data_IF_865053492292
#
_entry.id   IF_865053492292
#
_cell.length_a   1.000
_cell.length_b   1.000
_cell.length_c   1.000
_cell.angle_alpha   90.00
_cell.angle_beta   90.00
_cell.angle_gamma   90.00
#
_symmetry.space_group_name_H-M   'P 1'
#
loop_
_entity.id
_entity.type
_entity.pdbx_description
1 polymer ?
#
# COMPACT_ATOMS: atom_id res chain seq x y z
N UNK A 1 13.30 8.97 2.06
CA UNK A 1 12.86 8.24 2.59
C UNK A 1 11.97 8.28 3.99
N UNK A 2 11.12 9.61 3.68
CA UNK A 2 10.38 10.24 5.15
C UNK A 2 8.64 9.61 4.42
N UNK A 3 8.58 8.91 3.25
CA UNK A 3 7.79 9.18 2.23
C UNK A 3 5.92 8.00 3.08
N UNK A 4 6.38 7.20 3.30
CA UNK A 4 5.49 5.86 3.59
C UNK A 4 5.29 6.61 5.03
N UNK A 5 6.12 6.60 5.87
CA UNK A 5 5.95 7.03 7.42
C UNK A 5 5.08 8.16 7.27
N UNK A 6 5.11 9.15 6.51
CA UNK A 6 4.02 10.31 6.89
C UNK A 6 3.08 10.42 6.13
N UNK A 7 2.66 9.72 4.95
CA UNK A 7 1.49 8.97 4.73
C UNK A 7 0.55 8.36 5.67
N UNK A 8 1.49 7.48 6.18
CA UNK A 8 1.00 6.41 6.99
C UNK A 8 0.14 7.65 8.80
N UNK A 9 1.37 8.51 9.30
CA UNK A 9 0.79 9.26 9.80
C UNK A 9 0.01 10.16 9.79
N UNK A 10 -0.53 10.38 8.54
CA UNK A 10 -1.78 11.31 8.17
C UNK A 10 -3.10 10.94 8.27
N UNK A 11 -2.68 9.27 7.23
CA UNK A 11 -4.16 7.96 7.59
C UNK A 11 -4.61 8.17 8.53
N UNK A 12 -3.71 8.01 9.56
CA UNK A 12 -3.54 7.47 11.17
C UNK A 12 -3.82 8.52 11.82
N UNK A 13 -3.80 9.62 11.67
CA UNK A 13 -4.53 11.06 12.57
C UNK A 13 -5.61 11.39 12.18
N UNK A 14 -6.46 10.63 11.33
CA UNK A 14 -7.66 10.55 10.72
C UNK A 14 -8.46 9.17 11.34
N UNK A 15 -7.78 8.32 11.50
CA UNK A 15 -8.51 6.68 11.61
C UNK A 15 -8.99 7.35 13.23
N UNK A 16 -8.02 8.01 14.10
CA UNK A 16 -8.79 8.43 15.55
C UNK A 16 -9.27 9.51 15.66
N UNK A 17 -9.75 10.41 14.72
CA UNK A 17 -10.95 11.12 14.44
C UNK A 17 -12.02 10.34 14.18
N UNK A 18 -12.12 9.59 13.43
CA UNK A 18 -13.54 8.45 13.26
C UNK A 18 -13.97 7.46 14.48
N UNK A 19 -12.67 7.29 14.65
CA UNK A 19 -12.83 6.08 15.88
C UNK A 19 -13.32 6.49 17.21
N UNK A 20 -13.92 8.07 17.48
CA UNK A 20 -14.38 8.44 18.53
C UNK A 20 -16.10 8.13 18.93
N UNK A 21 -16.45 7.04 17.52
CA UNK A 21 -17.98 6.68 17.48
C UNK A 21 -18.64 5.44 17.43
N UNK A 22 -17.66 4.66 17.52
CA UNK A 22 -17.54 2.84 17.29
C UNK A 22 -17.14 2.56 17.99
N UNK A 23 -17.19 2.43 19.67
CA UNK A 23 -17.13 1.75 20.54
C UNK A 23 -18.11 1.33 20.49
N UNK A 24 -18.10 0.00 20.04
CA UNK A 24 -18.59 -1.29 20.19
C UNK A 24 -17.92 -2.16 19.01
N UNK A 25 -17.27 -2.68 19.85
CA UNK A 25 -16.90 -4.78 19.51
C UNK A 25 -15.27 -4.98 19.84
N UNK A 26 -15.51 -6.31 20.36
CA UNK A 26 -14.58 -7.08 21.26
C UNK A 26 -13.13 -7.43 20.16
N UNK A 27 -12.79 -6.58 19.79
CA UNK A 27 -11.17 -7.06 19.32
C UNK A 27 -9.97 -6.63 20.10
N UNK A 28 -9.25 -7.41 20.70
CA UNK A 28 -8.31 -7.63 21.19
C UNK A 28 -6.99 -6.73 20.67
N UNK A 29 -7.03 -5.18 19.54
CA UNK A 29 -6.71 -4.67 19.51
C UNK A 29 -6.69 -3.36 18.69
N UNK A 30 -6.10 -2.36 19.17
CA UNK A 30 -6.74 -1.26 17.68
C UNK A 30 -6.69 -1.66 16.40
N UNK A 31 -7.91 -0.91 15.90
CA UNK A 31 -8.45 -1.75 14.34
C UNK A 31 -8.05 0.05 13.76
N UNK A 32 -6.89 0.52 12.77
CA UNK A 32 -5.61 -0.88 12.17
C UNK A 32 -4.86 -1.18 12.91
N UNK A 33 -3.92 -2.05 12.92
CA UNK A 33 -2.50 -2.21 14.00
C UNK A 33 -1.86 -1.49 13.48
N UNK A 34 -1.34 -0.13 14.10
CA UNK A 34 -0.61 0.66 13.04
C UNK A 34 0.65 0.51 13.60
N UNK A 35 1.22 -0.14 15.11
CA UNK A 35 2.31 -0.65 15.09
C UNK A 35 2.89 -1.64 14.25
N UNK A 36 1.84 -2.72 13.99
CA UNK A 36 2.06 -3.97 12.77
C UNK A 36 2.42 -3.61 11.38
N UNK A 37 1.11 -2.74 10.98
CA UNK A 37 1.50 -1.65 9.80
C UNK A 37 2.87 -0.84 9.35
N UNK A 38 3.19 -0.09 10.48
CA UNK A 38 4.50 0.44 10.36
C UNK A 38 5.60 -0.39 10.27
N UNK A 39 6.18 -1.56 11.22
CA UNK A 39 7.08 -3.03 11.04
C UNK A 39 6.38 -3.70 9.61
N UNK A 40 5.83 -3.85 9.01
CA UNK A 40 5.75 -4.28 7.72
C UNK A 40 5.88 -3.44 6.88
N UNK A 41 5.93 -2.16 6.77
CA UNK A 41 6.31 -1.06 5.64
C UNK A 41 7.79 -0.56 5.87
N UNK A 42 7.94 -0.81 6.98
CA UNK A 42 9.66 -0.50 7.20
C UNK A 42 10.84 -1.65 6.77
N UNK A 43 10.02 -3.41 6.22
CA UNK A 43 10.48 -4.36 6.13
C UNK A 43 10.30 -4.19 4.72
N UNK A 44 9.10 -3.51 4.21
CA UNK A 44 9.20 -3.84 2.67
C UNK A 44 9.78 -2.59 1.80
N UNK A 45 10.12 -1.27 2.55
CA UNK A 45 11.02 -0.17 2.29
C UNK A 45 12.42 -0.68 2.09
N UNK A 46 13.21 -1.30 3.09
CA UNK A 46 14.49 -2.31 2.93
C UNK A 46 14.35 -3.27 1.72
N UNK A 47 13.37 -3.49 1.77
CA UNK A 47 13.43 -5.17 0.73
C UNK A 47 13.86 -4.17 -0.57
N UNK A 48 12.33 -2.76 -0.60
CA UNK A 48 12.22 -2.47 -2.64
C UNK A 48 13.84 -1.60 -2.28
N UNK A 49 14.34 -0.94 -1.56
CA UNK A 49 15.48 -0.32 -1.75
C UNK A 49 16.61 -1.37 -1.90
N UNK A 50 16.88 -2.32 -1.42
CA UNK A 50 18.26 -3.55 -1.34
C UNK A 50 17.69 -3.72 -3.00
N UNK A 51 16.68 -4.29 -3.39
CA UNK A 51 16.84 -5.27 -4.14
C UNK A 51 16.14 -4.72 -5.65
N UNK A 52 14.89 -3.48 -5.36
CA UNK A 52 14.77 -3.19 -6.32
C UNK A 52 15.01 -1.58 -7.02
N UNK A 53 15.99 -1.05 -6.40
CA UNK A 53 16.12 0.33 -6.25
C UNK A 53 17.80 0.44 -7.21
N UNK A 54 18.18 -0.80 -6.31
CA UNK A 54 19.12 -1.03 -7.33
C UNK A 54 19.19 -0.70 -8.89
N UNK A 55 18.42 -1.07 -9.56
CA UNK A 55 17.64 -1.06 -10.86
C UNK A 55 17.74 0.28 -11.50
N UNK A 56 17.32 0.65 -12.58
CA UNK A 56 16.58 1.63 -13.57
C UNK A 56 14.83 1.34 -13.79
N UNK A 57 14.13 1.66 -12.51
CA UNK A 57 12.82 1.59 -12.44
C UNK A 57 11.90 2.38 -13.56
N UNK A 58 11.24 2.53 -14.40
CA UNK A 58 10.85 2.97 -15.42
C UNK A 58 9.35 3.00 -15.43
N UNK A 59 8.38 4.04 -16.31
CA UNK A 59 6.75 3.95 -15.75
C UNK A 59 6.39 2.71 -16.29
N UNK A 60 6.90 2.26 -17.76
CA UNK A 60 5.99 0.93 -18.38
C UNK A 60 6.46 0.02 -16.81
N UNK A 61 7.33 -0.19 -16.22
CA UNK A 61 7.53 -1.60 -15.37
C UNK A 61 6.56 -1.66 -13.99
N UNK A 62 5.94 -0.10 -13.77
CA UNK A 62 5.59 0.04 -12.95
C UNK A 62 3.89 0.07 -13.22
N UNK A 63 3.89 0.31 -14.64
CA UNK A 63 2.30 -0.12 -15.11
C UNK A 63 2.19 -1.57 -15.46
N UNK A 64 3.23 -2.02 -15.66
CA UNK A 64 2.95 -3.64 -15.57
C UNK A 64 3.08 -4.25 -14.52
N UNK A 65 3.66 -4.09 -13.17
CA UNK A 65 3.53 -4.32 -11.71
C UNK A 65 2.14 -4.14 -11.36
N UNK A 66 1.53 -2.59 -11.97
CA UNK A 66 -0.22 -2.87 -11.55
C UNK A 66 -1.18 -3.48 -12.43
N UNK A 67 -0.87 -4.40 -13.07
CA UNK A 67 -1.84 -4.76 -14.40
C UNK A 67 -1.29 -6.67 -14.00
N UNK A 68 -0.29 -6.63 -13.49
CA UNK A 68 0.47 -8.22 -13.72
C UNK A 68 0.30 -8.87 -12.47
N UNK A 69 0.48 -8.52 -11.60
CA UNK A 69 0.88 -8.67 -10.02
C UNK A 69 0.18 -8.06 -9.13
N UNK A 70 0.07 -6.56 -9.26
CA UNK A 70 -1.09 -5.99 -8.19
C UNK A 70 -2.23 -7.20 -7.90
N UNK A 71 -3.08 -7.55 -9.11
CA UNK A 71 -4.13 -8.41 -8.80
C UNK A 71 -3.66 -9.54 -7.91
N UNK A 72 -2.38 -10.32 -8.00
CA UNK A 72 -2.42 -11.42 -6.89
C UNK A 72 -2.25 -10.41 -5.35
N UNK A 73 -2.25 -9.52 -4.90
CA UNK A 73 -2.61 -9.14 -3.82
C UNK A 73 -3.70 -8.75 -3.59
N UNK A 74 -4.46 -8.19 -4.52
CA UNK A 74 -6.01 -7.76 -4.41
C UNK A 74 -6.98 -8.75 -4.98
N UNK A 75 -6.93 -9.76 -4.04
CA UNK A 75 -7.98 -10.59 -4.07
C UNK A 75 -8.13 -11.31 -2.81
N UNK A 76 -9.00 -11.74 -2.45
CA UNK A 76 -9.80 -12.25 -1.51
C UNK A 76 -8.87 -13.11 -0.60
N UNK A 77 -7.99 -14.19 -0.79
CA UNK A 77 -6.98 -15.10 -0.42
C UNK A 77 -6.17 -14.40 0.00
N UNK A 78 -5.37 -13.38 -0.47
CA UNK A 78 -4.73 -12.25 0.09
C UNK A 78 -5.38 -11.23 1.29
N UNK A 79 -6.11 -10.20 1.21
CA UNK A 79 -6.49 -9.87 1.89
C UNK A 79 -7.85 -10.30 3.49
N UNK A 80 -8.10 -11.38 2.81
CA UNK A 80 -9.40 -12.09 3.92
C UNK A 80 -10.87 -11.69 2.96
N UNK A 81 -11.14 -10.48 2.32
CA UNK A 81 -12.27 -9.92 2.28
C UNK A 81 -12.25 -9.68 0.89
N UNK A 82 -13.34 -8.97 -0.05
CA UNK A 82 -13.09 -9.06 -1.31
C UNK A 82 -12.74 -7.92 -1.64
N UNK A 83 -11.78 -7.24 -2.59
CA UNK A 83 -11.02 -6.28 -2.46
C UNK A 83 -11.94 -4.98 -3.09
N UNK A 84 -11.73 -3.72 -2.77
CA UNK A 84 -12.64 -2.74 -2.73
C UNK A 84 -12.88 -2.44 -3.96
N UNK A 85 -14.05 -1.89 -4.61
CA UNK A 85 -14.50 -1.63 -5.69
C UNK A 85 -13.68 -0.39 -6.18
N UNK A 86 -13.66 -0.79 -8.14
CA UNK A 86 -12.76 0.30 -8.33
C UNK A 86 -11.25 0.54 -8.35
N UNK A 87 -10.35 -0.14 -7.60
CA UNK A 87 -9.03 -0.59 -6.83
C UNK A 87 -8.19 -0.35 -8.02
N UNK A 88 -8.48 -0.76 -8.67
CA UNK A 88 -7.66 -0.53 -10.02
C UNK A 88 -7.68 0.47 -10.76
N UNK A 89 -8.60 0.72 -11.14
CA UNK A 89 -9.19 2.01 -12.17
C UNK A 89 -7.93 3.26 -11.06
N UNK A 90 -8.30 3.21 -9.94
CA UNK A 90 -7.45 4.14 -8.64
C UNK A 90 -6.21 3.94 -8.88
N UNK A 91 -5.73 2.57 -9.09
CA UNK A 91 -3.97 2.55 -8.85
C UNK A 91 -3.59 2.84 -10.31
N UNK A 92 -4.14 2.46 -11.53
CA UNK A 92 -3.87 2.95 -12.83
C UNK A 92 -3.85 4.79 -12.62
N UNK A 93 -4.59 5.15 -12.33
CA UNK A 93 -5.03 6.55 -12.64
C UNK A 93 -3.81 7.05 -11.72
N UNK A 94 -3.31 6.78 -10.67
CA UNK A 94 -2.29 7.18 -9.39
C UNK A 94 -0.97 7.44 -10.36
N UNK A 95 -0.65 5.81 -11.03
CA UNK A 95 0.64 5.33 -11.82
C UNK A 95 0.81 6.17 -12.83
N UNK A 96 -0.85 6.28 -13.47
CA UNK A 96 -0.02 6.97 -14.93
C UNK A 96 -0.35 8.37 -14.77
N UNK A 97 -0.84 9.09 -13.46
CA UNK A 97 -0.50 10.83 -13.38
C UNK A 97 0.81 10.90 -12.45
N UNK A 98 0.85 10.52 -11.14
CA UNK A 98 2.16 10.62 -10.71
C UNK A 98 3.37 9.96 -10.96
N UNK A 99 3.80 9.13 -11.99
CA UNK A 99 4.75 8.70 -12.32
C UNK A 99 4.73 8.65 -14.00
N UNK A 100 4.94 9.52 -14.46
CA UNK A 100 4.84 9.48 -15.84
C UNK A 100 6.64 9.45 -16.25
N UNK A 101 7.37 9.63 -15.88
CA UNK A 101 9.28 9.58 -16.61
C UNK A 101 10.00 9.37 -15.16
N UNK A 102 11.18 9.16 -15.89
CA UNK A 102 12.18 9.43 -15.09
C UNK A 102 12.39 7.53 -13.92
N UNK A 103 13.50 7.28 -13.16
CA UNK A 103 13.82 6.55 -12.62
C UNK A 103 13.16 6.36 -10.95
N UNK A 104 11.83 5.89 -10.96
CA UNK A 104 11.42 5.92 -9.75
C UNK A 104 12.19 6.19 -8.34
N UNK A 105 13.48 5.39 -8.38
CA UNK A 105 14.51 4.95 -7.30
C UNK A 105 15.52 6.46 -7.64
N UNK A 106 15.16 7.44 -8.02
CA UNK A 106 15.76 8.41 -8.02
C UNK A 106 15.00 9.76 -6.92
N UNK A 107 15.80 10.36 -5.89
CA UNK A 107 15.03 11.39 -5.07
C UNK A 107 14.17 12.46 -5.15
N UNK A 108 14.50 12.34 -6.69
CA UNK A 108 13.58 13.89 -7.71
C UNK A 108 12.47 12.93 -7.88
N UNK A 109 12.47 12.22 -8.29
CA UNK A 109 11.27 11.14 -8.94
C UNK A 109 10.34 10.54 -7.79
N UNK A 110 11.25 10.16 -6.42
CA UNK A 110 9.71 10.07 -5.73
C UNK A 110 9.20 11.29 -4.86
N UNK A 111 10.12 12.08 -4.80
CA UNK A 111 9.88 13.30 -4.15
C UNK A 111 8.70 14.14 -5.09
N UNK A 112 8.41 13.91 -6.60
CA UNK A 112 7.38 14.35 -7.43
C UNK A 112 6.03 13.47 -7.33
N UNK A 113 6.82 11.90 -7.02
CA UNK A 113 5.49 10.86 -7.08
C UNK A 113 4.69 11.24 -5.37
N UNK A 114 5.67 11.73 -4.59
CA UNK A 114 5.14 11.68 -3.17
C UNK A 114 3.55 13.09 -3.24
N UNK A 115 4.43 14.18 -4.11
CA UNK A 115 3.59 15.17 -3.93
C UNK A 115 2.24 14.58 -4.58
N UNK A 116 2.37 14.33 -6.48
CA UNK A 116 1.22 14.03 -6.63
C UNK A 116 -0.08 12.88 -5.42
N UNK A 117 1.23 12.24 -4.89
CA UNK A 117 -0.28 11.55 -4.46
C UNK A 117 -0.51 11.63 -3.47
N UNK A 118 -0.07 12.64 -2.97
CA UNK A 118 -0.67 13.60 -1.20
C UNK A 118 -1.67 14.27 -1.97
N UNK A 119 -1.80 15.06 -3.32
CA UNK A 119 -2.52 15.86 -4.08
C UNK A 119 -4.35 15.22 -4.30
N UNK A 120 -3.40 13.51 -4.61
CA UNK A 120 -4.89 12.41 -4.61
C UNK A 120 -5.18 11.33 -3.90
N UNK A 121 -4.70 12.18 -2.61
CA UNK A 121 -5.09 11.62 -1.22
C UNK A 121 -6.50 11.70 -0.64
N UNK A 122 -7.30 12.64 -0.66
CA UNK A 122 -8.26 12.92 -0.37
C UNK A 122 -9.38 12.20 -1.04
N UNK A 123 -9.80 12.07 -2.33
CA UNK A 123 -10.21 11.43 -3.48
C UNK A 123 -9.45 9.70 -2.90
N UNK A 124 -8.47 9.29 -2.90
CA UNK A 124 -8.58 7.64 -2.69
C UNK A 124 -9.09 7.59 -1.03
N UNK A 125 -9.49 8.39 -0.11
CA UNK A 125 -9.76 7.95 1.07
C UNK A 125 -11.00 7.77 0.82
N UNK A 126 -11.75 9.14 -0.02
CA UNK A 126 -12.93 9.36 0.10
C UNK A 126 -13.79 8.10 -0.63
N UNK A 127 -12.64 7.19 -2.03
CA UNK A 127 -13.27 6.15 -2.19
C UNK A 127 -13.19 4.78 -1.95
N UNK A 128 -11.74 5.01 -0.52
CA UNK A 128 -11.51 3.67 -0.17
C UNK A 128 -11.47 3.45 1.66
N UNK A 129 -12.00 4.71 1.87
CA UNK A 129 -11.99 4.48 3.29
C UNK A 129 -13.06 4.00 3.98
N UNK A 130 -14.50 4.08 3.62
CA UNK A 130 -15.03 3.08 4.07
C UNK A 130 -15.23 1.87 4.10
N UNK A 131 -14.67 1.31 2.74
CA UNK A 131 -14.44 -0.01 2.85
C UNK A 131 -13.03 -0.90 3.65
N UNK A 132 -12.23 0.26 3.68
CA UNK A 132 -11.16 0.20 4.96
C UNK A 132 -11.30 -0.07 6.28
N UNK A 133 -11.97 1.04 6.71
CA UNK A 133 -13.09 1.03 8.37
C UNK A 133 -14.00 -0.41 8.06
N UNK A 134 -14.96 -0.88 7.22
CA UNK A 134 -15.62 -2.05 7.01
C UNK A 134 -15.08 -3.31 7.44
N UNK A 135 -13.76 -3.39 6.89
CA UNK A 135 -12.85 -4.56 6.44
C UNK A 135 -11.69 -4.60 7.51
N UNK A 136 -11.55 -3.90 8.68
CA UNK A 136 -10.39 -3.61 9.06
C UNK A 136 -9.99 -5.13 9.57
N UNK A 137 -10.98 -5.36 10.61
CA UNK A 137 -10.52 -7.17 11.06
C UNK A 137 -9.88 -7.69 10.58
N UNK A 138 -10.72 -7.95 8.98
CA UNK A 138 -10.16 -8.84 8.23
C UNK A 138 -8.95 -8.59 7.80
N UNK A 139 -8.58 -7.31 7.81
CA UNK A 139 -7.10 -7.43 7.14
C UNK A 139 -6.04 -7.09 7.91
N UNK A 140 -6.30 -6.74 9.33
CA UNK A 140 -5.70 -6.91 10.67
C UNK A 140 -4.91 -8.47 10.72
N UNK A 141 -6.40 -9.37 10.49
CA UNK A 141 -5.76 -10.89 11.10
C UNK A 141 -5.08 -11.48 9.66
N UNK A 142 -5.80 -11.14 8.66
CA UNK A 142 -5.15 -11.70 7.51
C UNK A 142 -3.85 -11.38 7.28
N UNK A 143 -3.25 -9.95 7.12
CA UNK A 143 -2.46 -9.33 6.75
C UNK A 143 -1.19 -9.20 7.71
N UNK A 144 -2.04 -8.16 9.09
CA UNK A 144 -0.96 -7.88 9.92
C UNK A 144 -0.33 -9.14 10.76
N UNK A 145 -1.55 -9.82 11.27
CA UNK A 145 -0.99 -11.12 11.98
C UNK A 145 -0.51 -11.95 11.55
N UNK A 146 -0.73 -12.45 10.42
CA UNK A 146 -0.51 -13.27 9.80
C UNK A 146 1.13 -12.68 8.59
N UNK A 147 1.87 -11.62 9.11
CA UNK A 147 2.48 -11.14 8.06
C UNK A 147 3.53 -12.56 7.65
N UNK A 148 4.26 -12.92 8.32
CA UNK A 148 5.24 -14.05 8.37
C UNK A 148 5.06 -14.53 7.14
N UNK A 149 3.50 -14.95 6.57
CA UNK A 149 3.48 -15.97 5.61
C UNK A 149 3.34 -14.75 4.33
N UNK A 150 2.13 -14.16 4.78
CA UNK A 150 1.82 -13.05 3.44
C UNK A 150 2.98 -12.14 3.39
N UNK A 151 4.47 -12.15 4.09
CA UNK A 151 5.28 -11.50 3.46
C UNK A 151 6.01 -12.71 2.24
N UNK A 152 5.75 -14.07 2.48
CA UNK A 152 6.43 -14.81 1.35
C UNK A 152 5.82 -14.78 0.00
N UNK A 153 4.46 -14.68 -0.37
CA UNK A 153 4.09 -13.66 -1.62
C UNK A 153 4.73 -12.48 -2.13
N UNK A 154 4.32 -11.77 -0.79
CA UNK A 154 5.17 -10.19 -1.15
C UNK A 154 6.09 -10.66 -2.10
N UNK A 155 7.44 -11.27 -1.17
CA UNK A 155 8.76 -11.29 -1.53
C UNK A 155 8.60 -12.14 -3.15
N UNK A 156 7.69 -13.04 -3.44
CA UNK A 156 8.01 -13.78 -4.69
C UNK A 156 7.08 -12.96 -5.81
N UNK A 157 6.13 -11.65 -5.47
CA UNK A 157 5.85 -10.50 -6.50
C UNK A 157 6.69 -9.86 -6.49
N UNK A 158 7.95 -9.09 -5.61
CA UNK A 158 8.57 -8.52 -5.41
C UNK A 158 9.93 -9.37 -6.56
N UNK A 159 10.32 -10.76 -6.77
CA UNK A 159 10.90 -11.06 -7.25
C UNK A 159 11.03 -11.65 -8.87
N UNK A 160 9.80 -11.83 -9.15
CA UNK A 160 8.80 -11.66 -10.54
C UNK A 160 8.99 -10.11 -10.68
N UNK A 161 9.02 -9.00 -10.27
CA UNK A 161 9.21 -7.55 -10.64
C UNK A 161 10.10 -7.56 -11.47
N UNK A 162 11.24 -8.02 -10.26
CA UNK A 162 12.88 -8.18 -10.44
C UNK A 162 13.38 -8.37 -12.04
N UNK A 163 13.31 -9.84 -11.85
CA UNK A 163 13.11 -10.54 -12.72
C UNK A 163 12.67 -9.78 -14.38
N UNK A 164 11.55 -9.08 -14.18
CA UNK A 164 11.06 -8.31 -15.32
C UNK A 164 11.68 -7.09 -15.22
N UNK A 165 12.74 -6.30 -14.77
CA UNK A 165 13.24 -5.00 -14.66
C UNK A 165 14.70 -5.56 -15.63
#
# INVERSE_FOLDING_TARGET
>A
MRLFSRLISILLIYSAVISLHAATTNSSGSCPDLKGLEAIITELDVIITQEVCTKNVKPENIQWLARALLPKLMNKTFLGVEPPPFWQSITNEIITNCYTKGNLCTDKIQSNFESCLMEKFPTVIWQLGLWLAENCDALNNNIVMNWNQKKLVVKGIISAFIAKL
#
